data_IF_150712083322
#
_entry.id   IF_150712083322
#
_cell.length_a   1.000
_cell.length_b   1.000
_cell.length_c   1.000
_cell.angle_alpha   90.00
_cell.angle_beta   90.00
_cell.angle_gamma   90.00
#
_symmetry.space_group_name_H-M   'P 1'
#
loop_
_entity.id
_entity.type
_entity.pdbx_description
1 polymer ?
#
# COMPACT_ATOMS: atom_id res chain seq x y z
N UNK A 1 15.80 -27.28 30.94
CA UNK A 1 15.30 -27.92 29.52
C UNK A 1 13.25 -27.33 30.20
N UNK A 2 12.87 -28.02 30.70
CA UNK A 2 11.82 -26.82 31.08
C UNK A 2 10.92 -25.79 31.44
N UNK A 3 11.82 -25.08 32.18
CA UNK A 3 11.83 -23.41 32.33
C UNK A 3 12.16 -22.74 30.42
N UNK A 4 12.98 -22.98 29.82
CA UNK A 4 13.41 -22.97 28.14
C UNK A 4 12.73 -22.97 27.24
N UNK A 5 11.80 -24.68 27.68
CA UNK A 5 10.54 -24.75 27.03
C UNK A 5 9.17 -24.14 27.06
N UNK A 6 8.87 -23.08 28.13
CA UNK A 6 7.93 -22.49 29.00
C UNK A 6 8.55 -20.69 28.05
N UNK A 7 9.34 -20.81 28.15
CA UNK A 7 9.77 -19.47 27.64
C UNK A 7 9.84 -19.21 26.04
N UNK A 8 10.68 -20.30 25.13
CA UNK A 8 10.52 -20.49 23.77
C UNK A 8 8.74 -20.54 23.69
N UNK A 9 8.23 -21.45 24.32
CA UNK A 9 6.68 -21.31 24.26
C UNK A 9 5.46 -20.23 24.30
N UNK A 10 6.28 -19.03 25.26
CA UNK A 10 5.73 -18.22 25.02
C UNK A 10 5.80 -17.16 24.22
N UNK A 11 7.48 -17.21 23.55
CA UNK A 11 7.55 -16.15 22.64
C UNK A 11 7.66 -17.02 21.13
N UNK A 12 7.18 -18.19 20.96
CA UNK A 12 6.62 -18.79 19.95
C UNK A 12 5.30 -19.27 19.73
N UNK A 13 4.36 -18.62 21.00
CA UNK A 13 2.99 -18.81 20.75
C UNK A 13 2.69 -17.53 20.39
N UNK A 14 3.61 -15.93 20.89
CA UNK A 14 3.25 -14.74 20.11
C UNK A 14 3.56 -14.57 18.68
N UNK A 15 4.39 -15.64 17.82
CA UNK A 15 4.52 -15.48 16.55
C UNK A 15 3.84 -16.91 15.79
N UNK A 16 3.28 -18.01 16.26
CA UNK A 16 2.59 -19.24 16.32
C UNK A 16 1.06 -18.91 15.58
N UNK A 17 0.63 -17.92 16.23
CA UNK A 17 -1.08 -17.86 16.24
C UNK A 17 -1.80 -17.71 14.73
N UNK A 18 -0.74 -17.47 13.80
CA UNK A 18 -0.93 -17.49 12.22
C UNK A 18 -0.51 -18.51 11.72
N UNK A 19 -0.20 -20.23 12.70
CA UNK A 19 0.77 -20.74 11.63
C UNK A 19 0.35 -22.47 11.96
N UNK A 20 -0.69 -22.10 13.55
CA UNK A 20 -1.09 -23.35 13.38
C UNK A 20 -2.63 -23.44 14.02
N UNK A 21 -3.08 -22.54 13.15
CA UNK A 21 -4.42 -23.07 13.30
C UNK A 21 -5.09 -23.79 12.51
N UNK A 22 -4.29 -24.27 11.30
CA UNK A 22 -4.77 -24.76 9.50
C UNK A 22 -4.87 -26.13 9.89
N UNK A 23 -5.18 -26.68 10.74
CA UNK A 23 -4.77 -28.10 11.14
C UNK A 23 -6.63 -28.66 11.73
N UNK A 24 -7.27 -28.08 12.13
CA UNK A 24 -8.30 -28.13 13.23
C UNK A 24 -9.60 -27.45 13.07
N UNK A 25 -10.73 -27.13 12.62
CA UNK A 25 -12.37 -27.26 12.38
C UNK A 25 -12.48 -27.14 10.63
N UNK A 26 -13.64 -27.97 10.49
CA UNK A 26 -14.47 -27.43 9.65
C UNK A 26 -15.66 -26.95 9.80
N UNK A 27 -15.48 -25.34 9.72
CA UNK A 27 -16.29 -24.27 9.90
C UNK A 27 -15.60 -22.79 8.84
N UNK A 28 -16.09 -22.66 8.22
CA UNK A 28 -15.12 -21.08 7.88
C UNK A 28 -14.83 -19.56 8.84
N UNK A 29 -13.33 -19.70 8.82
CA UNK A 29 -12.57 -19.19 9.91
C UNK A 29 -13.27 -17.44 9.82
N UNK A 30 -13.42 -16.67 11.04
CA UNK A 30 -13.44 -15.12 10.92
C UNK A 30 -12.05 -15.13 11.09
N UNK A 31 -12.04 -14.51 9.38
CA UNK A 31 -10.67 -13.46 9.40
C UNK A 31 -10.16 -12.40 10.16
N UNK A 32 -9.55 -12.73 11.33
CA UNK A 32 -9.15 -11.93 12.17
C UNK A 32 -7.82 -11.05 11.48
N UNK A 33 -7.95 -10.04 11.22
CA UNK A 33 -6.83 -9.19 10.48
C UNK A 33 -6.12 -8.85 11.29
N UNK A 34 -4.96 -9.21 11.52
CA UNK A 34 -3.38 -8.36 12.16
C UNK A 34 -2.81 -7.48 11.33
N UNK A 35 -2.94 -6.15 11.75
CA UNK A 35 -2.60 -5.11 11.02
C UNK A 35 -1.36 -5.16 11.06
N UNK A 36 -0.59 -5.45 10.16
CA UNK A 36 1.01 -4.88 9.75
C UNK A 36 1.37 -3.62 9.72
N UNK A 37 1.99 -2.93 11.03
CA UNK A 37 1.94 -1.47 10.79
C UNK A 37 2.54 -1.01 9.87
N UNK A 38 2.06 -0.59 8.39
CA UNK A 38 2.41 0.63 7.76
C UNK A 38 1.15 1.31 6.93
N UNK A 39 0.17 0.96 7.38
CA UNK A 39 -1.03 1.19 6.53
C UNK A 39 -1.14 2.61 7.34
N UNK A 40 -0.61 3.41 8.09
CA UNK A 40 -0.64 4.87 8.55
C UNK A 40 0.62 5.39 8.07
N UNK A 41 0.95 5.31 7.06
CA UNK A 41 1.73 6.52 6.63
C UNK A 41 2.20 6.46 5.03
N UNK A 42 0.83 6.00 4.39
CA UNK A 42 0.21 6.61 2.67
C UNK A 42 -0.55 7.64 2.71
N UNK A 43 0.39 8.94 3.19
CA UNK A 43 -0.52 10.12 1.61
C UNK A 43 -0.70 9.21 0.53
N UNK A 44 -1.90 9.83 0.35
CA UNK A 44 -2.31 8.99 -1.01
C UNK A 44 -1.56 9.76 -2.35
N UNK A 45 -1.95 8.48 -3.37
CA UNK A 45 -0.90 9.07 -4.49
C UNK A 45 -1.78 10.22 -5.12
N UNK A 46 -1.13 11.01 -5.80
CA UNK A 46 -1.99 12.17 -6.14
C UNK A 46 -3.36 12.12 -7.33
N UNK A 47 -3.11 10.59 -7.79
CA UNK A 47 -4.22 10.21 -8.35
C UNK A 47 -5.38 10.20 -8.19
N UNK A 48 -5.20 10.28 -6.57
CA UNK A 48 -6.75 10.35 -6.15
C UNK A 48 -7.58 11.27 -5.90
N UNK A 49 -6.77 12.46 -6.37
CA UNK A 49 -7.61 13.81 -6.64
C UNK A 49 -7.47 14.14 -8.24
N UNK A 50 -8.94 14.16 -8.90
CA UNK A 50 -9.29 14.15 -10.00
C UNK A 50 -8.95 15.89 -10.37
N UNK A 51 -8.08 15.88 -11.21
CA UNK A 51 -7.33 17.44 -11.44
C UNK A 51 -8.06 17.82 -13.17
N UNK A 52 -8.55 18.55 -13.56
CA UNK A 52 -9.20 19.18 -14.83
C UNK A 52 -7.81 20.38 -14.59
N UNK A 53 -6.81 19.88 -16.07
CA UNK A 53 -5.35 20.39 -15.95
C UNK A 53 -5.42 22.11 -15.52
N UNK A 54 -4.65 22.31 -14.94
CA UNK A 54 -4.24 23.25 -14.14
C UNK A 54 -2.75 23.46 -14.51
N UNK A 55 -3.26 24.87 -15.64
CA UNK A 55 -1.71 25.68 -15.87
C UNK A 55 -1.19 26.32 -14.45
N UNK A 56 0.08 26.38 -14.26
CA UNK A 56 0.48 26.90 -13.04
C UNK A 56 1.25 28.39 -13.12
N UNK A 57 -0.02 29.50 -12.05
CA UNK A 57 0.12 30.77 -12.29
C UNK A 57 0.62 31.33 -10.70
N UNK A 58 2.30 31.31 -10.71
CA UNK A 58 2.51 31.64 -9.37
C UNK A 58 1.86 33.26 -9.01
N UNK A 59 0.92 33.30 -7.80
CA UNK A 59 0.64 34.08 -7.36
C UNK A 59 0.73 34.87 -6.30
N UNK A 60 1.83 35.49 -6.12
CA UNK A 60 1.96 35.65 -5.31
C UNK A 60 1.75 36.46 -3.97
N UNK A 61 0.94 35.75 -2.89
CA UNK A 61 0.59 36.57 -1.51
C UNK A 61 0.86 38.06 -1.26
N UNK A 62 0.61 39.54 -1.70
CA UNK A 62 0.46 41.25 -0.88
C UNK A 62 -0.67 41.51 -1.33
N UNK A 63 -1.27 41.40 0.18
CA UNK A 63 -1.80 42.70 0.42
C UNK A 63 -1.33 44.11 -0.02
N UNK A 64 -2.29 44.40 -1.42
CA UNK A 64 -2.19 46.02 -1.24
C UNK A 64 -3.31 46.13 -2.62
N UNK A 65 -4.10 46.88 -2.62
CA UNK A 65 -4.71 47.41 -3.33
C UNK A 65 -4.68 48.20 -4.45
N UNK A 66 -3.60 49.17 -4.39
CA UNK A 66 -3.06 49.85 -4.84
C UNK A 66 -2.33 49.87 -6.67
N UNK A 67 -1.69 48.51 -7.32
CA UNK A 67 -0.92 48.83 -8.35
C UNK A 67 -1.48 47.74 -9.05
N UNK A 68 -2.78 48.03 -9.65
CA UNK A 68 -3.03 47.16 -11.50
C UNK A 68 -2.53 47.93 -12.30
N UNK A 69 -1.95 48.19 -12.57
CA UNK A 69 -1.67 48.99 -13.96
C UNK A 69 -0.51 48.23 -14.63
N UNK A 70 -0.87 47.13 -15.88
CA UNK A 70 -0.02 46.23 -16.39
C UNK A 70 -0.70 44.85 -16.87
N UNK A 71 -1.98 44.24 -16.41
CA UNK A 71 -2.35 43.10 -16.46
C UNK A 71 -3.35 43.32 -17.69
N UNK A 72 -3.02 42.62 -19.50
CA UNK A 72 -3.78 43.12 -20.19
C UNK A 72 -4.80 40.92 -20.04
N UNK A 73 -6.17 41.80 -19.82
CA UNK A 73 -7.29 40.51 -19.76
C UNK A 73 -7.07 39.62 -21.30
N UNK A 74 -6.58 38.73 -21.54
CA UNK A 74 -6.63 37.55 -22.79
C UNK A 74 -7.99 37.00 -22.42
N UNK A 75 -8.80 37.80 -23.17
CA UNK A 75 -10.51 36.76 -23.28
C UNK A 75 -10.33 36.20 -24.02
N UNK A 76 -9.72 34.79 -23.71
CA UNK A 76 -10.28 33.15 -24.10
C UNK A 76 -11.65 32.84 -23.87
N UNK A 77 -12.51 33.00 -24.27
CA UNK A 77 -14.50 32.82 -24.13
C UNK A 77 -14.27 31.29 -23.16
N UNK A 78 -13.25 30.84 -23.02
CA UNK A 78 -13.07 29.01 -22.50
C UNK A 78 -13.28 29.29 -21.07
N UNK A 79 -13.28 30.09 -19.98
CA UNK A 79 -13.96 29.73 -18.67
C UNK A 79 -14.24 31.14 -18.34
N UNK A 80 -15.24 32.07 -17.95
CA UNK A 80 -15.75 32.84 -17.24
C UNK A 80 -14.79 33.14 -15.88
N UNK A 81 -13.78 33.67 -15.70
CA UNK A 81 -12.71 33.61 -14.88
C UNK A 81 -13.77 34.77 -13.82
N UNK A 82 -14.14 34.31 -12.77
CA UNK A 82 -14.91 35.47 -11.50
C UNK A 82 -14.27 34.93 -10.35
N UNK A 83 -14.39 35.87 -9.46
CA UNK A 83 -13.85 35.44 -7.64
C UNK A 83 -14.40 34.35 -7.48
N UNK A 84 -15.52 33.52 -7.77
CA UNK A 84 -15.52 32.32 -7.22
C UNK A 84 -14.88 30.88 -7.66
N UNK A 85 -14.26 30.72 -9.40
CA UNK A 85 -13.58 30.30 -9.91
C UNK A 85 -12.23 30.46 -9.40
N UNK A 86 -11.70 31.31 -8.77
CA UNK A 86 -10.26 31.98 -8.77
C UNK A 86 -10.01 31.39 -7.18
N UNK A 87 -10.99 31.45 -6.38
CA UNK A 87 -11.59 31.27 -5.00
C UNK A 87 -11.39 29.51 -4.86
N UNK A 88 -12.24 29.06 -5.70
CA UNK A 88 -12.14 27.50 -6.42
C UNK A 88 -10.78 26.59 -6.03
N UNK A 89 -10.08 27.47 -6.86
CA UNK A 89 -8.93 26.88 -7.17
C UNK A 89 -7.71 26.92 -6.00
N UNK A 90 -7.56 28.18 -5.35
CA UNK A 90 -6.99 28.43 -3.70
C UNK A 90 -7.06 27.57 -2.97
N UNK A 91 -8.99 27.44 -3.19
CA UNK A 91 -9.34 26.46 -1.70
C UNK A 91 -8.77 24.96 -1.97
N UNK A 92 -8.77 24.52 -3.38
CA UNK A 92 -8.24 23.25 -3.63
C UNK A 92 -7.34 22.53 -3.53
N UNK A 93 -6.20 23.79 -3.87
CA UNK A 93 -4.75 23.47 -4.09
C UNK A 93 -4.29 23.35 -2.15
N UNK A 94 -4.81 24.83 -1.58
CA UNK A 94 -4.41 24.86 -0.13
C UNK A 94 -5.36 23.33 0.31
N UNK A 95 -6.10 23.03 0.03
CA UNK A 95 -6.67 21.84 1.04
C UNK A 95 -5.92 20.69 0.76
N UNK A 96 -5.33 20.51 -0.71
CA UNK A 96 -4.51 19.80 -0.87
C UNK A 96 -3.32 19.15 -0.16
N UNK A 97 -2.61 20.34 0.11
CA UNK A 97 -1.83 20.78 0.46
C UNK A 97 -1.35 20.11 2.29
N UNK A 98 -2.70 21.08 2.95
CA UNK A 98 -3.12 20.39 4.14
C UNK A 98 -3.72 19.03 4.20
N UNK A 99 -4.29 17.74 3.16
CA UNK A 99 -4.28 16.82 3.32
C UNK A 99 -3.18 16.21 3.55
N UNK A 100 -2.18 16.42 2.66
CA UNK A 100 -0.78 15.83 2.69
C UNK A 100 -0.34 16.54 3.80
N UNK A 101 -0.27 16.84 4.57
CA UNK A 101 0.16 17.38 6.25
C UNK A 101 -0.66 16.78 7.01
N UNK A 102 -1.62 16.11 6.89
CA UNK A 102 -2.31 15.48 7.61
C UNK A 102 -3.71 15.72 8.30
N UNK A 103 -3.30 17.54 7.88
CA UNK A 103 -4.09 18.30 8.73
C UNK A 103 -5.71 18.04 8.39
N UNK A 104 -6.48 16.97 8.72
CA UNK A 104 -7.34 17.05 7.75
C UNK A 104 -8.91 17.58 8.59
N UNK A 105 -8.89 18.34 9.64
CA UNK A 105 -10.32 19.29 9.78
C UNK A 105 -9.91 20.63 9.13
N UNK A 106 -8.66 21.27 8.89
CA UNK A 106 -8.39 22.89 8.02
C UNK A 106 -8.38 21.90 6.63
N UNK A 107 -8.13 21.04 6.02
CA UNK A 107 -8.38 20.18 4.75
C UNK A 107 -9.84 20.19 4.67
N UNK A 108 -10.61 19.78 5.56
CA UNK A 108 -12.40 20.00 5.42
C UNK A 108 -12.87 21.35 5.18
N UNK A 109 -12.26 22.25 5.87
CA UNK A 109 -12.87 23.33 5.53
C UNK A 109 -12.69 24.27 4.56
N UNK A 110 -11.76 24.08 3.83
CA UNK A 110 -11.18 24.39 2.70
C UNK A 110 -11.78 23.48 1.56
N UNK A 111 -11.84 22.46 2.11
CA UNK A 111 -12.57 21.55 0.34
C UNK A 111 -14.01 21.81 0.37
N UNK A 112 -14.88 21.88 1.46
CA UNK A 112 -16.17 22.80 1.55
C UNK A 112 -16.55 23.87 1.11
N UNK A 113 -15.51 24.68 1.56
CA UNK A 113 -15.14 26.19 0.93
C UNK A 113 -15.46 25.72 -0.74
N UNK A 114 -14.13 25.21 -0.98
CA UNK A 114 -13.85 24.67 -2.67
C UNK A 114 -15.23 24.76 -3.17
N UNK A 115 -15.61 23.61 -2.73
CA UNK A 115 -16.99 22.70 -2.94
C UNK A 115 -18.75 23.95 -3.66
N UNK A 116 -18.25 25.17 -2.65
CA UNK A 116 -19.41 25.50 -2.39
C UNK A 116 -19.19 27.00 -3.18
N UNK A 117 -17.24 27.32 -3.73
CA UNK A 117 -16.77 28.50 -4.82
C UNK A 117 -16.61 27.70 -6.46
N UNK A 118 -17.39 26.47 -6.09
CA UNK A 118 -17.34 25.70 -7.46
C UNK A 118 -18.35 25.89 -7.83
N UNK A 119 -19.56 25.39 -6.71
CA UNK A 119 -21.26 25.93 -7.28
C UNK A 119 -21.91 27.22 -7.56
N UNK A 120 -20.76 28.22 -7.03
CA UNK A 120 -21.43 29.20 -7.31
C UNK A 120 -20.38 30.20 -8.68
N UNK A 121 -19.73 29.30 -8.48
CA UNK A 121 -18.51 30.26 -9.90
C UNK A 121 -19.10 29.20 -11.18
N UNK A 122 -19.42 28.20 -11.27
CA UNK A 122 -19.50 27.34 -12.23
C UNK A 122 -20.39 26.54 -12.98
N UNK A 123 -21.57 26.69 -11.34
CA UNK A 123 -23.10 25.97 -11.76
C UNK A 123 -23.12 24.53 -10.86
N UNK A 124 -24.13 24.10 -10.69
CA UNK A 124 -24.57 22.91 -9.55
C UNK A 124 -24.34 21.88 -10.48
N UNK A 125 -24.28 21.62 -12.15
CA UNK A 125 -23.97 20.50 -12.83
C UNK A 125 -22.45 20.52 -13.74
N UNK A 126 -21.47 21.49 -12.75
CA UNK A 126 -20.24 21.94 -13.64
C UNK A 126 -19.07 20.81 -13.33
N UNK A 127 -18.31 20.43 -14.04
CA UNK A 127 -17.74 19.20 -14.13
C UNK A 127 -15.97 20.25 -12.75
N UNK A 128 -16.56 21.05 -12.62
CA UNK A 128 -15.55 21.50 -10.97
C UNK A 128 -16.08 20.90 -9.67
N UNK A 129 -17.03 20.77 -10.30
CA UNK A 129 -17.87 20.57 -8.91
C UNK A 129 -17.76 19.28 -8.56
N UNK A 130 -18.28 18.37 -9.87
CA UNK A 130 -17.12 16.92 -9.51
C UNK A 130 -16.26 17.00 -8.71
N UNK A 131 -15.01 17.56 -9.33
CA UNK A 131 -13.84 17.54 -8.84
C UNK A 131 -14.09 17.64 -7.70
N UNK A 132 -14.44 18.67 -6.92
CA UNK A 132 -14.54 19.35 -5.90
C UNK A 132 -15.38 18.29 -4.77
N UNK A 133 -16.55 17.60 -5.14
CA UNK A 133 -16.90 16.55 -4.58
C UNK A 133 -16.23 15.11 -4.46
N UNK A 134 -15.54 14.77 -5.28
CA UNK A 134 -14.61 13.59 -5.40
C UNK A 134 -13.69 14.10 -4.09
N UNK A 135 -12.70 15.42 -4.13
CA UNK A 135 -11.76 15.45 -3.47
C UNK A 135 -12.19 15.80 -1.64
N UNK A 136 -13.71 15.95 -1.69
CA UNK A 136 -14.34 16.09 -0.35
C UNK A 136 -14.58 14.72 0.22
N UNK A 137 -15.16 13.85 -0.74
CA UNK A 137 -14.97 12.25 -0.71
C UNK A 137 -13.65 11.68 -0.32
N UNK A 138 -12.97 11.97 -1.04
CA UNK A 138 -12.06 11.27 -0.74
C UNK A 138 -11.35 11.44 0.84
N UNK A 139 -11.67 12.85 1.39
CA UNK A 139 -11.44 13.50 2.82
C UNK A 139 -11.70 12.37 3.88
N UNK A 140 -13.16 12.44 3.27
CA UNK A 140 -14.00 11.71 4.26
C UNK A 140 -13.94 10.40 4.53
N UNK A 141 -13.55 10.05 3.28
CA UNK A 141 -12.84 8.09 3.49
C UNK A 141 -11.84 8.17 4.22
N UNK A 142 -10.65 8.95 4.31
CA UNK A 142 -9.93 9.03 5.07
C UNK A 142 -9.89 9.33 6.36
N UNK A 143 -11.05 10.21 6.74
CA UNK A 143 -11.49 10.76 7.95
C UNK A 143 -12.50 8.96 8.45
N UNK A 144 -12.84 8.61 7.64
CA UNK A 144 -13.66 7.13 8.13
C UNK A 144 -14.72 7.86 8.20
N UNK A 145 -15.47 8.75 7.82
CA UNK A 145 -16.75 9.64 7.68
C UNK A 145 -17.21 8.76 6.72
N UNK A 146 -17.99 7.84 6.20
CA UNK A 146 -18.68 6.86 5.33
C UNK A 146 -19.89 7.54 4.53
N UNK A 147 -20.50 7.70 6.01
CA UNK A 147 -22.01 8.20 5.32
C UNK A 147 -21.81 9.53 4.40
N UNK A 148 -20.93 10.28 4.93
CA UNK A 148 -20.63 11.61 4.02
C UNK A 148 -20.02 11.31 2.87
N UNK A 149 -18.93 10.81 2.61
CA UNK A 149 -18.11 10.38 1.70
C UNK A 149 -18.97 9.63 0.23
N UNK A 150 -19.83 8.61 0.60
CA UNK A 150 -20.64 7.80 -0.39
C UNK A 150 -21.53 8.55 -1.29
N UNK A 151 -22.44 9.59 -1.03
CA UNK A 151 -22.89 10.56 -1.55
C UNK A 151 -22.14 11.32 -2.52
N UNK A 152 -21.64 11.58 -2.14
CA UNK A 152 -20.75 12.92 -2.55
C UNK A 152 -19.67 12.34 -3.82
N UNK A 153 -19.01 11.11 -3.46
CA UNK A 153 -18.59 9.80 -4.76
C UNK A 153 -19.55 9.93 -6.17
N UNK A 154 -21.07 9.66 -5.54
CA UNK A 154 -22.19 9.53 -6.32
C UNK A 154 -22.37 10.88 -7.32
N UNK A 155 -22.71 12.01 -6.55
CA UNK A 155 -22.95 13.06 -7.40
C UNK A 155 -21.85 13.53 -8.12
N UNK A 156 -20.42 13.13 -7.72
CA UNK A 156 -19.63 13.37 -8.91
C UNK A 156 -19.67 12.55 -9.91
N UNK A 157 -19.77 11.52 -9.62
CA UNK A 157 -20.02 9.94 -11.04
C UNK A 157 -21.35 10.90 -12.21
N UNK A 158 -22.51 11.43 -11.33
CA UNK A 158 -23.73 11.49 -12.17
C UNK A 158 -23.18 13.13 -12.61
N UNK A 159 -22.60 13.90 -11.93
CA UNK A 159 -22.22 15.19 -13.05
C UNK A 159 -21.42 14.92 -14.08
N UNK A 160 -20.56 14.13 -14.18
CA UNK A 160 -19.53 13.51 -14.89
C UNK A 160 -19.96 12.69 -16.30
N UNK A 161 -21.08 11.99 -16.03
CA UNK A 161 -21.74 11.33 -16.80
C UNK A 161 -22.64 12.22 -17.36
N UNK A 162 -23.12 13.05 -16.97
CA UNK A 162 -24.00 14.37 -17.50
C UNK A 162 -23.25 14.84 -18.22
N UNK A 163 -22.17 15.42 -18.15
CA UNK A 163 -21.28 16.24 -19.00
C UNK A 163 -20.43 15.76 -20.17
N UNK A 164 -20.45 14.30 -19.64
CA UNK A 164 -18.92 13.62 -21.18
C UNK A 164 -19.53 12.35 -21.23
N UNK A 165 -20.77 12.16 -20.74
CA UNK A 165 -21.33 10.54 -21.52
C UNK A 165 -20.89 9.38 -20.29
N UNK A 166 -21.09 8.13 -20.31
CA UNK A 166 -20.81 7.58 -19.59
C UNK A 166 -19.68 6.69 -19.71
N UNK A 167 -18.81 6.83 -20.94
CA UNK A 167 -17.86 5.92 -21.44
C UNK A 167 -15.92 6.99 -21.67
N UNK A 168 -16.71 8.27 -20.44
CA UNK A 168 -15.19 9.10 -20.33
C UNK A 168 -14.57 8.77 -19.17
N UNK A 169 -13.06 8.91 -19.70
CA UNK A 169 -11.95 8.38 -18.47
C UNK A 169 -12.26 9.27 -17.57
N UNK A 170 -12.82 10.25 -17.42
CA UNK A 170 -13.14 11.31 -15.95
C UNK A 170 -13.66 9.99 -15.28
N UNK A 171 -15.05 9.78 -15.60
CA UNK A 171 -16.26 8.70 -15.07
C UNK A 171 -15.63 7.44 -14.74
N UNK A 172 -14.54 7.15 -15.67
CA UNK A 172 -13.55 5.84 -15.06
C UNK A 172 -12.69 5.95 -13.99
N UNK A 173 -12.09 7.44 -14.16
CA UNK A 173 -11.60 7.61 -12.88
C UNK A 173 -12.45 7.74 -11.25
N UNK A 174 -13.75 8.14 -11.69
CA UNK A 174 -14.48 8.37 -10.35
C UNK A 174 -14.95 7.29 -10.03
N UNK A 175 -15.24 6.08 -11.00
CA UNK A 175 -15.53 4.99 -10.45
C UNK A 175 -14.42 4.22 -9.67
N UNK A 176 -13.08 4.26 -10.49
CA UNK A 176 -12.08 3.75 -9.50
C UNK A 176 -11.99 3.94 -8.06
N UNK A 177 -12.10 5.41 -7.70
CA UNK A 177 -11.87 5.99 -6.61
C UNK A 177 -13.33 5.44 -5.59
N UNK A 178 -14.57 5.12 -6.28
CA UNK A 178 -16.03 4.84 -5.53
C UNK A 178 -15.22 3.00 -5.08
N UNK A 179 -14.75 2.37 -6.15
CA UNK A 179 -14.47 1.29 -5.89
C UNK A 179 -13.16 0.87 -4.72
N UNK A 180 -12.54 2.64 -4.43
CA UNK A 180 -11.73 2.27 -3.49
C UNK A 180 -12.57 2.89 -1.99
N UNK A 181 -13.44 3.05 -2.48
CA UNK A 181 -14.07 3.64 -0.86
C UNK A 181 -15.07 2.23 -0.52
N UNK A 182 -15.51 1.48 -1.90
CA UNK A 182 -16.06 0.59 -1.28
C UNK A 182 -15.29 -0.90 -0.91
N UNK A 183 -14.23 -1.01 -0.94
CA UNK A 183 -12.83 -2.03 -0.57
C UNK A 183 -12.54 -1.67 0.52
N UNK A 184 -12.64 -0.10 0.93
CA UNK A 184 -12.88 0.25 2.28
C UNK A 184 -13.75 -0.11 3.50
N UNK A 185 -14.40 -0.30 3.16
CA UNK A 185 -15.60 -0.73 3.68
C UNK A 185 -16.13 -1.92 3.57
N UNK A 186 -15.23 -2.77 2.80
CA UNK A 186 -15.19 -4.53 2.69
C UNK A 186 -16.84 -4.58 2.36
N UNK A 187 -17.68 -3.72 1.27
CA UNK A 187 -18.53 -3.80 0.56
C UNK A 187 -18.19 -4.56 -1.18
N UNK A 188 -17.82 -5.84 -1.00
CA UNK A 188 -16.69 -6.47 -2.22
C UNK A 188 -17.53 -6.41 -3.39
N UNK A 189 -18.47 -6.52 -3.30
CA UNK A 189 -19.68 -6.87 -4.83
C UNK A 189 -19.64 -5.45 -5.53
N UNK A 190 -19.65 -4.28 -4.74
CA UNK A 190 -19.78 -2.71 -4.95
C UNK A 190 -18.51 -2.29 -5.52
N UNK A 191 -16.98 -2.66 -4.86
CA UNK A 191 -15.98 -2.46 -5.06
C UNK A 191 -15.85 -3.22 -6.46
N UNK A 192 -16.23 -4.38 -6.67
CA UNK A 192 -16.29 -4.95 -8.18
C UNK A 192 -16.50 -4.32 -8.96
N UNK A 193 -18.47 -4.41 -9.01
CA UNK A 193 -18.81 -3.57 -10.07
C UNK A 193 -18.15 -2.13 -10.60
N UNK A 194 -17.76 -1.69 -9.23
CA UNK A 194 -16.96 0.05 -9.65
C UNK A 194 -15.88 -0.01 -10.69
N UNK A 195 -14.97 -1.39 -10.10
CA UNK A 195 -13.48 -1.62 -10.30
C UNK A 195 -13.89 -2.20 -11.84
N UNK A 196 -14.58 -3.54 -12.14
CA UNK A 196 -15.03 -3.78 -13.56
C UNK A 196 -15.41 -2.23 -14.75
N UNK A 197 -16.27 -1.66 -14.23
CA UNK A 197 -16.62 -0.79 -14.99
C UNK A 197 -15.58 0.06 -15.73
N UNK A 198 -15.03 0.91 -14.39
CA UNK A 198 -13.38 1.50 -14.26
C UNK A 198 -12.57 0.77 -15.38
N UNK A 199 -12.55 -0.18 -15.41
CA UNK A 199 -10.99 -1.40 -15.88
C UNK A 199 -11.65 -0.97 -17.36
N UNK A 200 -12.95 -1.28 -17.81
CA UNK A 200 -13.69 -1.84 -19.16
C UNK A 200 -13.10 -0.21 -20.19
N UNK A 201 -13.56 1.02 -19.38
CA UNK A 201 -13.39 2.16 -19.69
C UNK A 201 -12.12 2.76 -20.15
N UNK A 202 -11.64 2.57 -18.91
CA UNK A 202 -9.68 2.93 -19.15
C UNK A 202 -9.40 1.86 -20.29
N UNK A 203 -9.44 0.50 -20.13
CA UNK A 203 -8.55 -0.47 -21.57
C UNK A 203 -9.42 0.23 -22.92
N UNK A 204 -10.67 0.82 -23.10
CA UNK A 204 -10.95 0.94 -24.12
C UNK A 204 -10.15 2.82 -24.64
N UNK A 205 -9.65 3.67 -23.38
CA UNK A 205 -9.55 4.95 -24.17
C UNK A 205 -8.08 5.24 -23.71
N UNK A 206 -7.57 4.59 -22.85
CA UNK A 206 -5.61 4.67 -22.68
C UNK A 206 -5.34 3.28 -23.46
N UNK A 207 -5.98 2.47 -23.30
CA UNK A 207 -5.33 1.16 -23.69
C UNK A 207 -4.28 0.08 -22.92
N UNK A 208 -4.33 -1.13 -22.91
CA UNK A 208 -3.67 -2.24 -21.96
C UNK A 208 -2.53 -1.97 -21.40
N UNK A 209 -1.69 -1.16 -22.03
CA UNK A 209 -0.46 -0.85 -21.49
C UNK A 209 -0.32 0.42 -20.78
N UNK A 210 -1.57 1.01 -20.41
CA UNK A 210 -1.49 2.33 -19.57
C UNK A 210 -1.47 1.61 -17.89
N UNK A 211 -0.52 2.70 -17.23
CA UNK A 211 -0.56 2.52 -16.16
C UNK A 211 -1.66 2.81 -15.23
N UNK A 212 -2.74 4.05 -15.60
CA UNK A 212 -3.68 3.81 -15.01
C UNK A 212 -4.76 2.84 -14.71
N UNK A 213 -4.94 1.91 -16.43
CA UNK A 213 -5.10 0.58 -16.39
C UNK A 213 -4.77 -0.30 -15.38
N UNK A 214 -3.64 -0.80 -15.35
CA UNK A 214 -3.16 -1.65 -14.45
C UNK A 214 -3.19 -1.98 -13.06
N UNK A 215 -3.31 -0.01 -12.74
CA UNK A 215 -3.75 -0.21 -11.19
C UNK A 215 -5.21 -0.48 -11.04
N UNK A 216 -6.12 -0.07 -11.67
CA UNK A 216 -7.68 -0.84 -11.76
C UNK A 216 -7.15 -2.01 -11.86
N UNK A 217 -6.53 -3.02 -12.66
CA UNK A 217 -6.37 -4.36 -12.43
C UNK A 217 -5.91 -5.11 -11.00
N UNK A 218 -4.81 -4.19 -10.43
CA UNK A 218 -4.58 -4.63 -8.95
C UNK A 218 -5.54 -4.44 -8.27
N UNK A 219 -6.31 -3.89 -8.13
CA UNK A 219 -7.42 -2.94 -7.16
C UNK A 219 -8.08 -4.11 -6.96
N UNK A 220 -8.93 -4.62 -8.89
CA UNK A 220 -9.57 -5.90 -8.96
C UNK A 220 -9.51 -7.14 -8.38
N UNK A 221 -8.06 -7.15 -9.15
CA UNK A 221 -7.40 -8.04 -7.82
C UNK A 221 -7.77 -8.58 -6.78
N UNK A 222 -7.55 -7.14 -5.83
CA UNK A 222 -7.53 -7.30 -4.50
C UNK A 222 -8.65 -7.84 -4.33
N UNK A 223 -10.01 -7.20 -4.87
CA UNK A 223 -11.40 -7.61 -4.37
C UNK A 223 -11.18 -8.68 -4.46
N UNK A 224 -11.26 -9.49 -5.96
CA UNK A 224 -11.30 -11.00 -6.13
C UNK A 224 -10.73 -12.09 -5.22
N UNK A 225 -9.27 -11.63 -4.53
CA UNK A 225 -8.86 -12.41 -3.69
C UNK A 225 -9.86 -12.39 -2.82
N UNK A 226 -10.09 -11.29 -1.82
CA UNK A 226 -11.03 -11.03 -0.76
C UNK A 226 -12.25 -11.84 -0.69
N UNK A 227 -12.79 -11.91 -2.40
CA UNK A 227 -13.59 -12.95 -2.70
C UNK A 227 -13.38 -14.33 -2.72
N UNK A 228 -12.64 -14.82 -2.49
CA UNK A 228 -11.93 -16.14 -2.48
C UNK A 228 -11.72 -17.14 -3.96
N UNK A 229 -11.89 -16.09 -5.07
CA UNK A 229 -11.62 -16.08 -6.25
C UNK A 229 -9.87 -15.61 -6.40
N UNK A 230 -8.65 -16.52 -6.05
CA UNK A 230 -7.54 -16.70 -5.56
C UNK A 230 -6.76 -16.69 -7.34
N UNK A 231 -7.16 -17.32 -8.18
CA UNK A 231 -6.48 -17.68 -9.29
C UNK A 231 -6.46 -16.11 -10.31
N UNK A 232 -8.18 -15.79 -10.82
CA UNK A 232 -8.68 -14.99 -10.92
C UNK A 232 -7.37 -13.78 -10.52
N UNK A 233 -7.52 -13.56 -9.52
CA UNK A 233 -6.84 -12.26 -8.74
C UNK A 233 -5.31 -12.11 -9.16
N UNK A 234 -4.65 -13.61 -8.81
CA UNK A 234 -3.43 -13.72 -9.45
C UNK A 234 -2.88 -13.63 -10.60
N UNK A 235 -3.94 -13.77 -11.59
CA UNK A 235 -4.14 -13.35 -13.27
C UNK A 235 -3.79 -11.74 -13.50
N UNK A 236 -4.67 -11.06 -12.37
CA UNK A 236 -4.56 -9.68 -12.73
C UNK A 236 -3.68 -8.90 -12.08
N UNK A 237 -3.12 -9.54 -10.67
CA UNK A 237 -2.50 -8.48 -10.12
C UNK A 237 -0.57 -9.15 -11.09
N UNK A 238 -0.85 -9.97 -11.85
CA UNK A 238 0.36 -10.59 -12.61
C UNK A 238 0.83 -9.78 -13.93
N UNK A 239 -0.52 -9.49 -14.46
CA UNK A 239 -0.73 -8.64 -16.05
C UNK A 239 -0.37 -6.61 -15.32
N UNK A 240 -0.99 -6.50 -14.47
CA UNK A 240 -0.72 -5.28 -13.31
C UNK A 240 0.70 -5.28 -13.38
N UNK A 241 1.68 -6.16 -12.90
CA UNK A 241 3.09 -6.46 -12.60
C UNK A 241 3.99 -5.90 -13.80
N UNK A 242 3.25 -6.83 -14.93
CA UNK A 242 3.68 -6.40 -16.17
C UNK A 242 4.03 -5.39 -16.95
N UNK A 243 2.61 -4.85 -16.99
CA UNK A 243 2.60 -3.95 -17.45
C UNK A 243 3.39 -2.54 -16.60
N UNK A 244 3.39 -2.48 -15.82
CA UNK A 244 4.51 -1.43 -15.15
C UNK A 244 5.91 -1.74 -15.07
N UNK A 245 6.29 -2.74 -15.60
CA UNK A 245 7.76 -3.56 -15.79
C UNK A 245 8.15 -3.53 -17.29
N UNK A 246 7.39 -3.38 -18.47
CA UNK A 246 6.93 -3.04 -19.64
C UNK A 246 7.04 -1.26 -19.78
N UNK A 247 6.59 -0.97 -18.60
CA UNK A 247 6.70 0.77 -19.16
C UNK A 247 7.46 1.83 -18.15
N UNK A 248 9.11 0.82 -17.76
CA UNK A 248 10.33 1.12 -17.23
C UNK A 248 9.65 1.73 -15.65
N UNK A 249 8.67 1.07 -15.70
CA UNK A 249 8.04 1.81 -14.14
C UNK A 249 8.47 0.51 -13.23
N UNK A 250 9.32 -0.54 -13.89
CA UNK A 250 9.66 -1.95 -12.80
C UNK A 250 9.94 -1.72 -11.11
N UNK A 251 11.20 -0.71 -10.98
CA UNK A 251 11.59 -0.26 -9.95
C UNK A 251 10.61 0.87 -8.98
N UNK A 252 9.39 1.00 -9.40
CA UNK A 252 8.66 1.98 -8.68
C UNK A 252 7.96 1.13 -7.60
N UNK A 253 8.04 2.45 -6.70
CA UNK A 253 7.30 1.78 -5.30
C UNK A 253 6.08 0.85 -5.62
N UNK A 254 5.07 1.37 -6.89
CA UNK A 254 3.87 1.13 -6.95
C UNK A 254 4.09 -0.75 -7.44
N UNK A 255 5.43 -1.01 -8.32
CA UNK A 255 5.78 -1.96 -8.70
C UNK A 255 5.67 -3.16 -7.67
N UNK A 256 6.90 -2.53 -6.65
CA UNK A 256 7.45 -2.92 -4.95
C UNK A 256 5.81 -3.95 -4.36
N UNK A 257 5.17 -2.53 -4.36
CA UNK A 257 4.00 -3.24 -3.74
C UNK A 257 3.11 -4.18 -4.00
N UNK A 258 3.26 -4.10 -5.51
CA UNK A 258 2.08 -5.00 -6.34
C UNK A 258 2.84 -6.62 -5.92
N UNK A 259 4.36 -6.78 -6.22
CA UNK A 259 4.98 -8.02 -5.90
C UNK A 259 4.79 -8.29 -4.73
N UNK A 260 5.20 -7.64 -3.36
CA UNK A 260 4.84 -7.80 -2.34
C UNK A 260 3.70 -8.50 -1.73
N UNK A 261 2.37 -8.00 -2.35
CA UNK A 261 1.22 -8.28 -2.63
C UNK A 261 1.15 -9.75 -3.37
N UNK A 262 1.05 -10.40 -4.39
CA UNK A 262 1.45 -11.39 -4.87
C UNK A 262 1.96 -12.80 -4.14
N UNK A 263 3.25 -12.31 -3.29
CA UNK A 263 4.02 -12.66 -2.41
C UNK A 263 3.19 -13.21 -1.72
N UNK A 264 2.30 -12.48 -1.20
CA UNK A 264 1.27 -13.03 0.28
C UNK A 264 0.31 -13.62 -0.35
N UNK A 265 -0.37 -13.55 -1.73
CA UNK A 265 -1.20 -14.57 -2.10
C UNK A 265 -0.55 -15.92 -2.60
N UNK A 266 0.39 -15.96 -2.86
CA UNK A 266 1.45 -17.65 -3.50
C UNK A 266 1.51 -17.93 -2.01
N UNK A 267 2.39 -17.27 -1.04
CA UNK A 267 2.23 -17.95 0.72
C UNK A 267 0.91 -18.55 1.11
N UNK A 268 -0.46 -17.58 1.04
CA UNK A 268 -1.92 -17.89 1.76
C UNK A 268 -2.25 -19.47 0.28
N UNK A 269 -1.33 -19.40 -0.44
CA UNK A 269 -2.08 -20.41 -1.78
C UNK A 269 -1.08 -21.48 -1.21
N UNK A 270 -0.22 -21.51 -0.47
CA UNK A 270 0.70 -22.95 -0.23
C UNK A 270 1.41 -22.85 -1.87
N UNK A 271 2.01 -21.94 -2.48
CA UNK A 271 2.58 -22.01 -3.67
C UNK A 271 4.02 -21.62 -3.60
N UNK A 272 4.73 -21.98 -2.58
CA UNK A 272 6.04 -21.84 -2.39
C UNK A 272 6.77 -21.43 -3.06
N UNK A 273 6.90 -22.38 -4.19
CA UNK A 273 8.23 -22.31 -5.28
C UNK A 273 8.18 -20.30 -6.00
N UNK A 274 6.87 -20.42 -6.40
CA UNK A 274 6.76 -19.23 -7.24
C UNK A 274 6.67 -17.87 -6.23
N UNK A 275 6.49 -18.14 -4.77
CA UNK A 275 6.66 -16.48 -3.38
C UNK A 275 7.89 -16.60 -3.42
N UNK A 276 9.15 -17.36 -4.05
CA UNK A 276 10.59 -17.52 -3.70
C UNK A 276 10.87 -16.82 -5.09
N UNK A 277 10.29 -17.11 -6.12
CA UNK A 277 10.78 -16.36 -7.37
C UNK A 277 10.52 -14.83 -6.96
N UNK A 278 9.15 -14.60 -6.76
CA UNK A 278 9.26 -13.19 -6.73
C UNK A 278 9.67 -12.32 -5.43
N UNK A 279 10.05 -12.93 -4.43
CA UNK A 279 10.92 -12.28 -3.39
C UNK A 279 12.47 -12.28 -3.61
N UNK A 280 12.91 -13.12 -4.50
CA UNK A 280 14.24 -12.76 -4.83
C UNK A 280 14.04 -11.72 -5.73
N UNK A 281 13.36 -11.56 -6.84
CA UNK A 281 13.43 -10.41 -7.36
C UNK A 281 13.16 -9.52 -6.98
N UNK A 282 12.47 -9.39 -5.32
CA UNK A 282 12.39 -8.02 -4.74
C UNK A 282 13.37 -8.02 -4.12
N UNK A 283 14.73 -8.68 -3.39
CA UNK A 283 15.40 -8.48 -2.79
C UNK A 283 16.72 -7.98 -3.72
N UNK A 284 16.54 -8.54 -4.96
CA UNK A 284 17.58 -8.09 -6.10
C UNK A 284 17.65 -6.69 -6.58
N UNK A 285 16.07 -5.84 -6.65
CA UNK A 285 15.99 -4.34 -6.82
C UNK A 285 16.03 -3.96 -5.66
N UNK A 286 15.85 -4.08 -4.35
CA UNK A 286 16.52 -3.72 -2.77
C UNK A 286 18.02 -3.53 -3.11
N UNK A 287 18.41 -5.03 -3.45
CA UNK A 287 20.16 -4.29 -3.10
C UNK A 287 20.89 -3.82 -4.08
N UNK A 288 20.34 -3.65 -5.37
CA UNK A 288 20.64 -2.63 -6.49
C UNK A 288 20.80 -1.50 -6.26
N UNK A 289 19.03 -0.92 -5.59
CA UNK A 289 18.51 0.42 -5.71
C UNK A 289 19.23 0.84 -4.03
N UNK A 290 19.33 -0.35 -3.29
CA UNK A 290 19.82 0.79 -1.78
C UNK A 290 20.90 0.05 -0.82
N UNK A 291 21.29 -1.12 -1.52
CA UNK A 291 22.51 -2.04 -0.92
C UNK A 291 22.15 -2.74 0.00
N UNK A 292 23.23 -3.32 1.01
CA UNK A 292 22.84 -4.18 1.83
C UNK A 292 22.85 -3.75 3.40
N UNK A 293 23.22 -2.33 3.36
CA UNK A 293 23.14 -1.34 4.48
C UNK A 293 22.10 -0.77 5.26
N UNK A 294 20.90 -1.17 3.72
CA UNK A 294 19.62 -0.56 3.87
C UNK A 294 18.40 -1.54 4.84
N UNK A 295 18.07 -0.91 5.89
CA UNK A 295 16.91 -1.83 6.67
C UNK A 295 15.90 -2.55 5.73
N UNK A 296 15.44 -1.96 4.90
CA UNK A 296 14.50 -2.45 4.02
C UNK A 296 15.08 -3.71 3.31
N UNK A 297 16.38 -3.51 2.65
CA UNK A 297 16.68 -4.65 2.25
C UNK A 297 17.03 -5.91 2.67
N UNK A 298 17.43 -5.68 4.25
CA UNK A 298 17.36 -6.88 5.29
C UNK A 298 16.00 -7.27 5.36
N UNK A 299 14.94 -6.53 5.59
CA UNK A 299 13.72 -7.27 5.91
C UNK A 299 13.13 -8.15 4.75
N UNK A 300 13.41 -7.82 3.61
CA UNK A 300 13.31 -8.39 2.18
C UNK A 300 13.86 -9.96 2.29
N UNK A 301 15.21 -9.48 2.67
CA UNK A 301 16.18 -11.09 2.74
C UNK A 301 15.73 -11.24 3.78
N UNK A 302 15.11 -11.53 4.68
CA UNK A 302 14.78 -12.21 6.13
C UNK A 302 13.56 -12.84 5.43
N UNK A 303 12.47 -11.67 4.82
CA UNK A 303 11.28 -12.87 4.33
C UNK A 303 11.63 -13.60 3.34
N UNK A 304 13.06 -13.94 2.80
CA UNK A 304 12.91 -14.69 1.50
C UNK A 304 13.72 -15.78 2.20
N UNK A 305 14.40 -15.93 3.42
CA UNK A 305 14.72 -16.79 4.21
C UNK A 305 13.62 -17.70 4.86
N UNK A 306 12.93 -16.76 5.08
CA UNK A 306 11.70 -17.45 5.85
C UNK A 306 10.96 -18.26 5.06
N UNK A 307 10.63 -17.92 3.59
CA UNK A 307 10.32 -18.35 2.20
C UNK A 307 11.02 -19.78 1.99
N UNK A 308 12.26 -19.71 2.04
CA UNK A 308 13.21 -20.24 1.39
C UNK A 308 13.23 -22.13 2.56
N UNK A 309 13.02 -21.44 3.70
CA UNK A 309 12.95 -22.37 5.26
C UNK A 309 11.64 -23.25 4.69
N UNK A 310 10.57 -22.57 4.59
CA UNK A 310 9.22 -22.97 3.78
C UNK A 310 9.49 -24.29 3.40
N UNK A 311 10.37 -23.99 2.14
CA UNK A 311 10.50 -24.58 0.73
C UNK A 311 11.22 -25.33 0.92
N UNK A 312 11.92 -25.46 1.88
CA UNK A 312 13.56 -26.98 2.41
C UNK A 312 14.49 -26.32 1.80
N UNK A 313 14.65 -25.38 1.39
CA UNK A 313 16.22 -24.65 1.17
C UNK A 313 16.62 -24.18 2.06
N UNK A 314 17.07 -24.99 3.38
CA UNK A 314 17.54 -24.62 4.56
C UNK A 314 19.35 -24.05 4.55
N UNK A 315 20.00 -25.18 3.83
CA UNK A 315 21.39 -23.89 3.69
C UNK A 315 21.08 -22.77 2.85
N UNK A 316 20.25 -22.19 2.14
CA UNK A 316 20.33 -20.78 1.56
C UNK A 316 19.70 -19.95 2.48
N UNK A 317 18.51 -20.46 3.11
CA UNK A 317 17.98 -19.98 4.28
C UNK A 317 19.25 -19.42 5.33
N UNK A 318 19.70 -20.19 5.74
CA UNK A 318 20.98 -20.03 7.06
C UNK A 318 21.79 -19.14 6.10
N UNK A 319 22.44 -19.11 5.46
CA UNK A 319 23.68 -18.30 4.65
C UNK A 319 23.05 -17.07 4.24
N UNK A 320 22.10 -16.97 3.96
CA UNK A 320 21.09 -15.43 3.72
C UNK A 320 20.69 -14.74 5.29
N UNK A 321 20.00 -15.41 6.27
CA UNK A 321 20.07 -15.18 7.24
C UNK A 321 21.46 -14.55 8.18
N UNK A 322 22.77 -15.64 8.07
CA UNK A 322 23.85 -15.06 8.65
C UNK A 322 24.52 -13.47 8.03
N UNK A 323 23.98 -13.25 6.32
CA UNK A 323 24.52 -12.58 5.99
C UNK A 323 23.71 -10.88 6.37
N UNK A 324 22.13 -11.36 6.64
CA UNK A 324 21.39 -10.03 7.66
C UNK A 324 22.00 -10.00 8.94
N UNK A 325 22.45 -10.95 9.50
CA UNK A 325 22.54 -10.99 10.67
C UNK A 325 24.52 -9.73 11.09
N UNK A 326 25.22 -10.08 10.14
CA UNK A 326 26.23 -9.59 10.24
C UNK A 326 25.83 -7.83 9.34
N UNK A 327 25.11 -7.90 8.55
CA UNK A 327 24.63 -6.22 7.99
C UNK A 327 23.91 -5.78 9.51
N UNK A 328 22.71 -6.28 10.03
CA UNK A 328 22.29 -5.85 10.76
C UNK A 328 23.41 -5.58 12.45
N UNK A 329 24.22 -5.87 12.92
CA UNK A 329 25.68 -5.73 13.62
C UNK A 329 26.37 -4.45 13.12
N UNK A 330 26.10 -4.10 11.83
CA UNK A 330 26.97 -2.88 11.49
C UNK A 330 26.31 -1.53 11.54
N UNK A 331 24.54 -1.74 11.70
CA UNK A 331 23.60 -0.57 11.10
C UNK A 331 22.88 -0.53 12.63
N UNK A 332 23.24 -1.25 13.22
CA UNK A 332 22.31 -1.04 15.03
C UNK A 332 22.46 -1.31 15.81
N UNK A 333 22.77 -0.72 17.12
CA UNK A 333 22.98 -1.08 18.39
C UNK A 333 23.14 -1.87 18.64
N UNK A 334 24.16 -2.82 19.90
CA UNK A 334 24.62 -4.24 19.95
C UNK A 334 23.56 -4.84 20.58
N UNK A 335 21.98 -4.20 21.01
CA UNK A 335 21.20 -4.74 21.99
C UNK A 335 19.86 -4.76 21.09
N UNK A 336 19.81 -4.26 19.60
CA UNK A 336 18.65 -4.02 19.35
C UNK A 336 17.80 -5.48 18.52
N UNK A 337 16.53 -5.36 19.13
CA UNK A 337 15.76 -6.73 19.28
C UNK A 337 15.63 -7.05 17.66
N UNK A 338 15.72 -6.73 16.51
CA UNK A 338 15.68 -7.52 15.08
C UNK A 338 16.88 -8.36 15.20
N UNK A 339 18.43 -7.95 16.01
CA UNK A 339 19.33 -9.07 15.85
C UNK A 339 18.52 -10.13 16.84
N UNK A 340 17.93 -10.08 17.63
CA UNK A 340 17.52 -10.90 18.87
C UNK A 340 16.40 -12.29 17.71
N UNK A 341 15.43 -11.14 17.02
CA UNK A 341 14.66 -11.92 16.04
C UNK A 341 15.84 -13.15 15.07
N UNK A 342 16.80 -12.54 13.92
CA UNK A 342 17.42 -13.12 12.82
C UNK A 342 17.89 -14.19 13.57
N UNK A 343 18.71 -14.19 14.83
CA UNK A 343 19.14 -15.30 15.82
C UNK A 343 18.06 -16.44 15.95
N UNK A 344 16.98 -16.47 16.26
CA UNK A 344 15.93 -16.89 16.50
C UNK A 344 15.81 -17.92 15.04
N UNK A 345 15.25 -17.33 14.27
CA UNK A 345 14.97 -17.73 12.96
C UNK A 345 16.39 -18.49 12.43
N UNK A 346 17.26 -18.16 12.72
CA UNK A 346 18.78 -18.97 12.24
C UNK A 346 18.80 -20.03 13.04
N UNK A 347 18.25 -20.16 14.37
CA UNK A 347 18.29 -21.41 15.28
C UNK A 347 17.29 -22.18 14.83
N UNK A 348 16.00 -21.66 14.42
CA UNK A 348 15.35 -22.64 13.88
C UNK A 348 15.44 -23.42 12.60
N UNK A 349 16.64 -23.00 11.54
CA UNK A 349 16.98 -23.37 10.49
C UNK A 349 17.83 -24.35 11.02
N UNK A 350 18.96 -24.04 11.93
CA UNK A 350 19.85 -25.07 12.28
C UNK A 350 19.20 -26.38 12.78
N UNK A 351 18.22 -26.61 13.66
CA UNK A 351 17.08 -27.55 14.22
C UNK A 351 16.59 -28.34 13.10
N UNK A 352 16.37 -27.49 12.49
CA UNK A 352 15.30 -28.18 11.20
C UNK A 352 16.42 -28.85 10.03
N UNK A 353 17.99 -28.26 10.13
CA UNK A 353 19.23 -29.04 9.67
C UNK A 353 19.45 -30.34 10.48
N UNK A 354 19.49 -30.19 11.31
CA UNK A 354 19.73 -31.39 12.22
C UNK A 354 18.44 -32.48 12.16
N UNK A 355 17.47 -31.99 12.29
CA UNK A 355 16.24 -33.36 12.08
C UNK A 355 16.31 -33.68 10.74
N UNK A 356 16.80 -33.32 9.35
CA UNK A 356 17.18 -34.04 8.29
C UNK A 356 18.40 -34.17 7.77
N UNK A 357 19.61 -33.91 8.93
CA UNK A 357 20.69 -35.10 8.96
C UNK A 357 20.62 -35.93 9.93
N UNK A 358 20.92 -37.37 9.36
CA UNK A 358 21.18 -38.44 10.37
C UNK A 358 22.20 -38.44 11.18
N UNK A 359 23.16 -37.73 10.62
CA UNK A 359 24.35 -37.78 11.76
C UNK A 359 24.24 -36.77 13.51
N UNK A 360 24.32 -37.69 14.07
CA UNK A 360 24.20 -37.24 15.85
C UNK A 360 24.61 -36.05 16.17
N UNK A 361 25.74 -35.10 15.63
CA UNK A 361 26.26 -34.19 15.59
C UNK A 361 25.78 -33.34 16.73
N UNK A 362 26.15 -33.30 18.33
CA UNK A 362 26.03 -32.57 19.13
C UNK A 362 26.40 -30.48 18.83
N UNK A 363 26.79 -30.61 17.67
CA UNK A 363 27.53 -29.46 17.32
C UNK A 363 26.39 -28.32 16.88
N UNK A 364 25.54 -29.24 16.25
CA UNK A 364 24.86 -28.38 15.35
C UNK A 364 23.76 -28.00 16.80
N UNK A 365 23.19 -28.72 17.43
CA UNK A 365 22.61 -28.24 18.42
C UNK A 365 22.98 -27.50 19.82
N UNK A 366 24.12 -27.50 20.10
CA UNK A 366 24.96 -26.42 20.40
C UNK A 366 24.87 -24.95 19.93
N UNK A 367 25.30 -25.04 19.06
CA UNK A 367 24.87 -23.71 18.10
C UNK A 367 23.71 -22.77 18.23
N UNK A 368 22.64 -24.05 17.88
CA UNK A 368 21.43 -23.43 18.22
C UNK A 368 21.04 -23.60 19.28
N UNK A 369 21.47 -23.69 20.56
CA UNK A 369 21.13 -23.49 21.78
C UNK A 369 22.50 -22.40 22.65
N UNK A 370 22.97 -21.84 21.59
CA UNK A 370 24.27 -20.76 22.03
C UNK A 370 23.67 -19.00 21.23
N UNK A 371 22.58 -19.29 19.87
CA UNK A 371 21.68 -18.78 19.36
C UNK A 371 20.52 -18.06 19.74
N UNK A 372 19.86 -19.20 20.60
CA UNK A 372 19.02 -18.80 21.39
C UNK A 372 18.88 -17.85 22.71
N UNK A 373 20.56 -18.24 23.47
CA UNK A 373 20.54 -17.77 24.60
C UNK A 373 21.02 -16.44 24.33
N UNK A 374 21.92 -16.17 23.12
CA UNK A 374 21.99 -14.85 22.47
C UNK A 374 20.75 -14.07 22.45
N UNK A 375 19.94 -14.44 21.59
CA UNK A 375 18.47 -13.53 21.58
C UNK A 375 17.91 -13.77 22.65
N UNK A 376 17.93 -14.20 24.13
CA UNK A 376 17.60 -14.21 25.11
C UNK A 376 18.12 -13.03 25.76
N UNK A 377 19.32 -12.92 25.65
CA UNK A 377 20.14 -12.35 26.04
C UNK A 377 19.83 -10.38 25.71
N UNK A 378 19.71 -10.64 24.51
CA UNK A 378 19.73 -9.53 23.54
C UNK A 378 18.20 -8.71 24.49
N UNK A 379 17.20 -9.46 24.61
CA UNK A 379 15.76 -9.47 24.85
C UNK A 379 15.52 -8.44 26.27
N UNK A 380 16.74 -9.35 27.26
CA UNK A 380 16.70 -9.13 28.56
C UNK A 380 17.56 -7.53 29.05
N UNK A 381 18.71 -7.32 28.15
CA UNK A 381 19.01 -5.83 27.95
C UNK A 381 18.41 -4.56 27.66
N UNK A 382 17.27 -5.09 27.33
CA UNK A 382 16.06 -3.74 27.12
C UNK A 382 15.56 -3.74 28.55
N UNK A 383 16.35 -3.18 29.45
CA UNK A 383 15.52 -2.84 30.53
C UNK A 383 14.27 -1.90 29.96
N UNK A 384 13.12 -2.20 29.89
CA UNK A 384 11.65 -1.03 29.83
C UNK A 384 12.17 -0.59 31.12
N UNK A 385 12.99 0.59 31.05
CA UNK A 385 12.50 1.88 31.85
C UNK A 385 11.19 2.64 30.94
N UNK A 386 9.95 2.21 31.96
CA UNK A 386 8.98 2.69 31.79
C UNK A 386 8.76 4.07 32.39
#
# INVERSE_FOLDING_TARGET
MKRVFRAVGRIVNLSTTTAAAAAAARRPPVVIHIPTGNDSASLLPASAFIGLLSLPVAVVLADDEQQQQGLTKIEDGSVVSNIHTCKWRVFTDNARDLFFQGKLDDAERLFVGALQQAKQGFGQRDPHVASACNNLAELYRVKKAFDKAEPLYLEAISILKESYGHEDIRVGAALHNLGQFYLVEKKLDAAYACYERALKIKRRILGENHADYAETMYHLGKVLYLQGNGKDAESLIKDSIRILEDGEQGESFLCMRRLRYLVQIYISSNKVTDAVIIQRKILHRLEVSKGWDSLETLIAAESLALILQSAGSLIEAKELLQRCLDSRRRLLPADHIQMAANMLHMARVELLLYAQSRDSSTAVIDKAKDLIGNAIRYSHTMDFKC
#
